data_IF_901934726827
#
_entry.id   IF_901934726827
#
_cell.length_a   1.000
_cell.length_b   1.000
_cell.length_c   1.000
_cell.angle_alpha   90.00
_cell.angle_beta   90.00
_cell.angle_gamma   90.00
#
_symmetry.space_group_name_H-M   'P 1'
#
loop_
_entity.id
_entity.type
_entity.pdbx_description
1 polymer ?
#
# COMPACT_ATOMS: atom_id res chain seq x y z
N UNK A 1 -11.93 6.99 4.36
CA UNK A 1 -11.79 7.77 2.91
C UNK A 1 -10.38 7.17 1.85
N UNK A 2 -10.85 6.98 1.01
CA UNK A 2 -9.59 6.64 -0.05
C UNK A 2 -9.23 7.50 -1.41
N UNK A 3 -7.98 7.34 -1.91
CA UNK A 3 -8.00 8.55 -3.13
C UNK A 3 -7.46 7.82 -4.28
N UNK A 4 -8.44 8.14 -5.43
CA UNK A 4 -8.25 6.56 -6.53
C UNK A 4 -6.71 7.28 -7.31
N UNK A 5 -6.13 7.01 -7.77
CA UNK A 5 -5.02 7.42 -8.77
C UNK A 5 -5.22 7.13 -10.03
N UNK A 6 -6.39 6.41 -10.35
CA UNK A 6 -6.93 6.56 -11.73
C UNK A 6 -8.19 7.08 -11.78
N UNK A 7 -8.73 7.40 -12.87
CA UNK A 7 -9.85 7.49 -13.53
C UNK A 7 -11.01 6.22 -14.34
N UNK A 8 -12.32 6.61 -14.27
CA UNK A 8 -13.23 5.63 -15.18
C UNK A 8 -14.32 6.08 -15.10
N UNK A 9 -15.33 5.36 -16.00
CA UNK A 9 -16.81 5.48 -15.73
C UNK A 9 -17.92 4.91 -14.20
N UNK A 10 -17.18 3.54 -13.83
CA UNK A 10 -17.46 2.79 -13.16
C UNK A 10 -15.71 2.13 -11.98
N UNK A 11 -16.76 1.97 -10.52
CA UNK A 11 -15.62 1.47 -9.90
C UNK A 11 -16.28 0.09 -9.08
N UNK A 12 -15.51 -0.55 -8.66
CA UNK A 12 -15.95 -1.84 -7.98
C UNK A 12 -14.90 -1.61 -6.45
N UNK A 13 -15.61 -2.28 -5.28
CA UNK A 13 -15.01 -2.36 -4.07
C UNK A 13 -14.94 -3.86 -3.82
N UNK A 14 -13.55 -4.10 -3.37
CA UNK A 14 -13.07 -4.86 -2.93
C UNK A 14 -12.55 -5.10 -1.49
N UNK A 15 -13.40 -5.98 -1.10
CA UNK A 15 -13.55 -6.17 0.58
C UNK A 15 -12.65 -7.38 1.09
N UNK A 16 -12.28 -7.31 1.80
CA UNK A 16 -10.86 -8.50 2.66
C UNK A 16 -11.25 -9.09 3.66
N UNK A 17 -11.31 -10.34 3.62
CA UNK A 17 -11.53 -11.62 5.11
C UNK A 17 -10.36 -12.22 5.05
N UNK A 18 -9.43 -11.96 4.16
CA UNK A 18 -7.94 -13.07 3.89
C UNK A 18 -7.47 -12.98 5.29
N UNK A 19 -7.37 -12.10 6.60
CA UNK A 19 -6.50 -12.83 7.32
C UNK A 19 -7.28 -13.14 8.65
N UNK A 20 -8.74 -13.15 8.28
CA UNK A 20 -9.71 -13.80 9.23
C UNK A 20 -9.93 -15.05 8.61
N UNK A 21 -10.28 -16.16 10.04
CA UNK A 21 -10.89 -17.20 10.24
C UNK A 21 -12.04 -17.67 10.25
N UNK A 22 -12.51 -16.64 10.81
CA UNK A 22 -14.11 -16.92 10.59
C UNK A 22 -14.87 -16.22 9.63
N UNK A 23 -15.87 -16.75 9.10
CA UNK A 23 -17.13 -15.46 8.44
C UNK A 23 -17.20 -14.35 8.98
N UNK A 24 -17.24 -13.48 7.99
CA UNK A 24 -17.79 -11.49 8.07
C UNK A 24 -18.85 -11.22 7.32
N UNK A 25 -20.24 -11.36 8.19
CA UNK A 25 -21.11 -10.36 8.03
C UNK A 25 -20.94 -9.24 7.74
N UNK A 26 -21.50 -8.67 6.25
CA UNK A 26 -21.70 -7.46 5.83
C UNK A 26 -22.67 -6.95 5.53
N UNK A 27 -23.13 -6.19 6.36
CA UNK A 27 -25.18 -5.70 7.05
C UNK A 27 -25.03 -4.91 5.06
N UNK A 28 -24.43 -3.85 5.13
CA UNK A 28 -24.78 -2.78 4.19
C UNK A 28 -22.99 -1.64 3.49
N UNK A 29 -23.06 -1.85 2.23
CA UNK A 29 -22.01 -0.55 1.58
C UNK A 29 -22.47 0.00 0.47
N UNK A 30 -21.97 1.34 1.16
CA UNK A 30 -22.10 2.51 0.52
C UNK A 30 -20.66 3.20 -0.15
N UNK A 31 -20.91 3.71 -1.12
CA UNK A 31 -20.05 4.40 -1.93
C UNK A 31 -19.96 6.35 -2.52
N UNK A 32 -19.38 6.84 -1.88
CA UNK A 32 -20.14 8.55 -2.32
C UNK A 32 -18.12 9.30 -2.41
N UNK A 33 -18.51 10.34 -3.55
CA UNK A 33 -17.45 11.60 -3.20
C UNK A 33 -17.73 11.64 -1.86
N UNK A 34 -16.19 12.25 -1.38
CA UNK A 34 -15.72 11.95 -0.07
C UNK A 34 -16.02 14.04 -0.04
N UNK A 35 -16.34 14.25 0.78
CA UNK A 35 -16.24 15.27 1.58
C UNK A 35 -15.42 15.76 2.51
N UNK A 36 -15.86 16.78 3.49
CA UNK A 36 -14.85 17.14 4.43
C UNK A 36 -15.36 16.55 6.05
N UNK A 37 -14.07 16.06 6.56
CA UNK A 37 -14.40 15.32 7.61
C UNK A 37 -15.44 14.23 7.79
N UNK A 38 -15.09 13.49 6.78
CA UNK A 38 -15.97 12.27 7.23
C UNK A 38 -16.97 11.93 6.31
N UNK A 39 -17.80 13.44 5.95
CA UNK A 39 -18.91 13.79 5.31
C UNK A 39 -19.05 13.29 3.68
N UNK A 40 -19.92 12.99 2.84
CA UNK A 40 -20.25 12.66 1.82
C UNK A 40 -20.51 14.01 0.78
N UNK A 41 -20.48 14.04 -0.57
CA UNK A 41 -20.59 15.25 -1.33
C UNK A 41 -22.36 14.70 -1.39
N UNK A 42 -23.58 15.51 -0.69
CA UNK A 42 -24.42 15.57 -1.85
C UNK A 42 -25.66 14.77 -2.84
N UNK A 43 -25.76 14.34 -2.97
CA UNK A 43 -26.08 13.20 -4.33
C UNK A 43 -25.64 12.22 -5.02
N UNK A 44 -24.19 12.15 -4.39
CA UNK A 44 -22.91 11.15 -4.68
C UNK A 44 -23.18 9.32 -4.36
N UNK A 45 -23.99 9.46 -3.02
CA UNK A 45 -24.35 7.85 -2.77
C UNK A 45 -24.64 7.45 -3.38
N UNK A 46 -24.19 6.33 -3.22
CA UNK A 46 -24.10 4.62 -4.23
C UNK A 46 -24.27 3.20 -3.53
N UNK A 47 -25.49 3.03 -3.56
CA UNK A 47 -25.37 1.51 -3.13
C UNK A 47 -24.83 0.84 -3.35
N UNK A 48 -23.96 -0.08 -2.65
CA UNK A 48 -22.61 -1.35 -3.23
C UNK A 48 -23.80 -2.25 -3.18
N UNK A 49 -23.56 -3.29 -4.12
CA UNK A 49 -24.45 -4.94 -4.23
C UNK A 49 -23.45 -5.76 -4.23
N UNK A 50 -23.44 -6.99 -3.93
CA UNK A 50 -22.78 -8.02 -4.38
C UNK A 50 -23.63 -9.01 -4.45
N UNK A 51 -23.45 -9.59 -5.93
CA UNK A 51 -24.22 -10.75 -6.61
C UNK A 51 -26.03 -9.89 -6.31
N UNK A 52 -26.38 -8.85 -6.84
CA UNK A 52 -27.34 -7.29 -6.43
C UNK A 52 -28.03 -7.81 -5.16
N UNK A 53 -27.22 -8.01 -4.17
CA UNK A 53 -27.44 -8.03 -3.01
C UNK A 53 -26.94 -7.05 -1.91
N UNK A 54 -27.80 -6.15 -1.36
CA UNK A 54 -27.07 -4.95 -0.66
C UNK A 54 -26.32 -5.39 0.52
N UNK A 55 -26.21 -6.83 1.17
CA UNK A 55 -25.51 -7.44 2.43
C UNK A 55 -24.47 -8.74 1.84
N UNK A 56 -23.83 -9.07 2.50
CA UNK A 56 -23.12 -10.61 2.13
C UNK A 56 -22.44 -11.13 3.43
N UNK A 57 -22.41 -12.60 3.50
CA UNK A 57 -21.26 -13.27 4.61
C UNK A 57 -19.80 -13.42 3.57
N UNK A 58 -18.75 -13.07 3.56
CA UNK A 58 -17.68 -12.91 3.28
C UNK A 58 -16.56 -14.14 4.16
N UNK A 59 -16.92 -15.52 2.98
CA UNK A 59 -15.89 -16.61 3.90
C UNK A 59 -14.55 -16.00 4.68
N UNK A 60 -14.13 -16.93 5.57
CA UNK A 60 -12.51 -16.68 6.45
C UNK A 60 -11.78 -17.01 4.82
N UNK A 61 -11.01 -16.55 5.08
CA UNK A 61 -9.59 -16.99 3.76
C UNK A 61 -9.95 -15.97 2.61
N UNK A 62 -11.08 -15.27 2.17
CA UNK A 62 -11.60 -15.03 1.24
C UNK A 62 -11.62 -13.50 0.68
N UNK A 63 -11.45 -12.59 -0.14
CA UNK A 63 -12.16 -11.32 -0.66
C UNK A 63 -13.48 -11.89 -1.05
N UNK A 64 -14.08 -10.56 -1.76
CA UNK A 64 -15.27 -10.26 -1.97
C UNK A 64 -15.19 -9.11 -2.79
N UNK A 65 -15.74 -8.95 -3.79
CA UNK A 65 -15.69 -8.37 -5.03
C UNK A 65 -16.99 -7.68 -5.22
N UNK A 66 -17.56 -6.56 -5.13
CA UNK A 66 -18.63 -5.95 -5.49
C UNK A 66 -19.33 -6.04 -6.87
N UNK A 67 -20.69 -6.06 -7.18
CA UNK A 67 -21.09 -5.73 -8.65
C UNK A 67 -20.34 -4.67 -9.03
N UNK A 68 -20.63 -4.00 -10.39
CA UNK A 68 -20.02 -2.25 -11.01
C UNK A 68 -20.81 -0.97 -10.57
N UNK A 69 -20.28 -0.18 -9.88
CA UNK A 69 -21.28 0.98 -9.81
C UNK A 69 -20.80 1.77 -10.43
N UNK A 70 -21.76 2.62 -10.96
CA UNK A 70 -22.26 3.18 -11.96
C UNK A 70 -21.52 4.88 -11.23
N UNK A 71 -20.52 4.96 -10.86
CA UNK A 71 -19.65 6.09 -10.31
C UNK A 71 -18.64 6.54 -11.41
N UNK A 72 -19.07 7.70 -12.39
CA UNK A 72 -17.60 8.40 -12.95
C UNK A 72 -16.48 8.97 -11.78
N UNK A 73 -15.68 8.81 -12.02
CA UNK A 73 -14.46 9.48 -11.12
C UNK A 73 -13.34 9.72 -12.00
N UNK A 74 -12.77 11.29 -11.75
CA UNK A 74 -11.28 11.43 -12.37
C UNK A 74 -10.59 11.04 -11.87
N UNK A 75 -8.80 10.39 -12.08
CA UNK A 75 -7.78 10.38 -11.47
C UNK A 75 -7.72 11.46 -10.25
N UNK A 76 -7.17 11.08 -9.14
CA UNK A 76 -7.05 11.50 -7.54
C UNK A 76 -8.40 11.94 -6.94
N UNK A 77 -9.57 11.35 -7.63
CA UNK A 77 -10.94 11.61 -6.87
C UNK A 77 -10.62 10.72 -5.61
N UNK A 78 -11.13 11.81 -4.53
CA UNK A 78 -11.60 10.84 -3.40
C UNK A 78 -12.69 10.63 -2.56
N UNK A 79 -12.98 9.20 -2.28
CA UNK A 79 -14.57 8.25 -2.36
C UNK A 79 -14.27 7.66 -0.99
N UNK A 80 -15.63 8.37 -0.31
CA UNK A 80 -15.92 8.02 0.75
C UNK A 80 -16.82 6.42 0.84
N UNK A 81 -15.79 5.34 1.47
CA UNK A 81 -16.34 3.75 1.57
C UNK A 81 -17.23 3.74 3.06
N UNK A 82 -18.39 3.28 3.14
CA UNK A 82 -19.08 3.37 4.25
C UNK A 82 -19.51 1.84 4.89
N UNK A 83 -19.15 1.24 5.45
CA UNK A 83 -19.26 -0.07 5.45
C UNK A 83 -20.07 -0.70 7.04
N UNK A 84 -21.51 -1.30 6.93
CA UNK A 84 -21.84 -1.85 8.25
C UNK A 84 -21.76 -3.70 8.31
N UNK A 85 -20.85 -3.30 9.67
CA UNK A 85 -20.19 -4.53 10.50
C UNK A 85 -21.71 -5.16 11.36
N UNK A 86 -22.79 -5.76 11.40
CA UNK A 86 -23.67 -6.02 12.43
C UNK A 86 -23.06 -6.71 13.48
N UNK A 87 -22.40 -7.11 13.25
CA UNK A 87 -21.39 -8.35 14.33
C UNK A 87 -20.19 -7.36 14.86
N UNK A 88 -20.26 -6.32 14.40
CA UNK A 88 -18.61 -6.07 14.70
C UNK A 88 -17.21 -6.44 13.50
N UNK A 89 -15.40 -6.01 14.03
CA UNK A 89 -14.62 -6.15 13.06
C UNK A 89 -13.66 -7.02 13.42
N UNK A 90 -14.12 -7.32 15.08
CA UNK A 90 -13.04 -7.93 16.45
C UNK A 90 -12.13 -8.45 15.44
N UNK A 91 -12.66 -9.46 14.64
CA UNK A 91 -11.76 -10.79 13.98
C UNK A 91 -11.56 -10.43 12.22
N UNK A 92 -11.83 -8.76 11.71
CA UNK A 92 -11.69 -8.65 10.56
C UNK A 92 -10.55 -8.15 10.18
N UNK A 93 -10.11 -8.51 8.78
CA UNK A 93 -9.17 -8.07 8.01
C UNK A 93 -8.83 -6.84 8.47
N UNK A 94 -7.75 -6.39 9.04
CA UNK A 94 -7.23 -4.86 9.06
C UNK A 94 -5.94 -4.63 8.35
N UNK A 95 -5.73 -3.39 8.23
CA UNK A 95 -4.37 -2.55 7.84
C UNK A 95 -4.21 -1.39 8.41
N UNK A 96 -2.90 -2.02 9.52
CA UNK A 96 -2.68 -1.41 10.94
C UNK A 96 -2.66 0.38 11.15
N UNK A 97 -2.01 0.43 9.89
CA UNK A 97 -1.59 1.79 9.44
C UNK A 97 -1.57 2.41 8.42
N UNK A 98 -2.54 3.28 7.95
CA UNK A 98 -2.85 3.97 6.49
C UNK A 98 -2.77 5.04 6.31
N UNK A 99 -1.81 6.05 7.03
CA UNK A 99 -1.95 7.35 6.54
C UNK A 99 -3.09 8.26 6.50
N UNK A 100 -4.04 7.74 6.60
CA UNK A 100 -5.55 8.60 6.87
C UNK A 100 -6.62 8.14 7.58
N UNK A 101 -7.38 9.33 7.91
CA UNK A 101 -8.69 9.00 8.98
C UNK A 101 -9.22 8.02 8.76
N UNK A 102 -10.36 7.22 9.10
CA UNK A 102 -11.07 5.95 9.38
C UNK A 102 -12.21 6.60 10.32
N UNK A 103 -12.97 6.57 10.12
CA UNK A 103 -14.27 6.93 10.97
C UNK A 103 -15.16 5.56 11.67
N UNK A 104 -15.57 5.49 12.86
CA UNK A 104 -16.37 4.43 13.27
C UNK A 104 -17.94 5.48 13.65
N UNK A 105 -19.14 4.92 13.40
CA UNK A 105 -20.04 5.60 14.34
C UNK A 105 -21.11 4.57 14.24
N UNK A 106 -21.92 4.33 15.89
CA UNK A 106 -22.72 3.70 15.92
C UNK A 106 -23.91 3.03 15.26
N UNK A 107 -24.31 2.00 14.84
CA UNK A 107 -25.33 1.18 13.99
C UNK A 107 -25.13 1.54 12.61
N UNK A 108 -25.88 1.24 11.83
CA UNK A 108 -26.16 1.17 10.27
C UNK A 108 -26.17 3.21 9.97
N UNK A 109 -25.14 3.32 9.59
CA UNK A 109 -24.86 4.79 9.05
C UNK A 109 -24.52 4.88 7.35
N UNK A 110 -24.44 3.85 6.98
CA UNK A 110 -23.42 4.05 5.52
C UNK A 110 -24.05 4.99 4.04
N UNK A 111 -25.77 4.95 4.61
CA UNK A 111 -25.99 6.10 3.45
C UNK A 111 -25.96 7.46 4.55
N UNK A 112 -25.46 7.81 5.60
CA UNK A 112 -25.69 9.51 6.14
C UNK A 112 -24.77 9.66 5.34
N UNK A 113 -25.56 11.06 5.18
CA UNK A 113 -24.71 12.52 4.21
C UNK A 113 -23.60 12.81 5.40
N UNK A 114 -23.55 12.80 6.70
CA UNK A 114 -22.59 12.98 8.05
C UNK A 114 -23.30 12.11 9.20
N UNK A 115 -21.65 11.39 9.62
CA UNK A 115 -21.98 10.14 10.88
C UNK A 115 -22.28 11.30 11.89
N UNK A 116 -22.92 10.54 12.91
CA UNK A 116 -23.83 10.86 14.12
C UNK A 116 -22.32 10.40 15.09
N UNK A 117 -21.83 10.69 16.22
CA UNK A 117 -21.29 10.70 17.03
C UNK A 117 -19.71 9.47 16.58
N UNK A 118 -19.32 10.12 15.31
CA UNK A 118 -18.20 9.82 14.96
C UNK A 118 -16.92 9.11 15.74
N UNK A 119 -16.00 7.94 15.91
CA UNK A 119 -15.20 7.83 16.49
C UNK A 119 -13.93 7.92 15.42
N UNK A 120 -12.62 8.64 15.82
CA UNK A 120 -11.37 8.05 14.95
C UNK A 120 -10.89 6.68 15.23
N UNK A 121 -10.48 6.09 14.52
CA UNK A 121 -9.52 4.76 14.50
C UNK A 121 -8.45 4.58 13.67
N UNK A 122 -7.11 4.62 13.99
CA UNK A 122 -6.05 4.39 13.06
C UNK A 122 -5.99 3.01 11.96
N UNK A 123 -6.67 1.83 11.77
CA UNK A 123 -6.33 1.19 11.00
C UNK A 123 -7.78 1.28 10.11
N UNK A 124 -7.74 0.83 8.70
CA UNK A 124 -8.43 0.53 8.11
C UNK A 124 -9.11 -1.02 8.15
N UNK A 125 -10.22 -0.94 7.81
CA UNK A 125 -11.01 -2.44 8.21
C UNK A 125 -11.30 -2.99 6.11
N UNK A 126 -11.44 -4.16 6.53
CA UNK A 126 -12.08 -4.82 5.04
C UNK A 126 -11.89 -4.67 3.81
N UNK A 127 -11.53 -2.92 3.46
CA UNK A 127 -11.06 -2.64 2.33
C UNK A 127 -9.60 -3.09 2.06
N UNK A 128 -10.22 -3.71 0.72
CA UNK A 128 -8.30 -4.12 -0.30
C UNK A 128 -8.09 -3.43 -0.82
N UNK A 129 -9.52 -3.29 -2.10
CA UNK A 129 -9.29 -2.01 -3.37
C UNK A 129 -10.34 -1.25 -3.92
N UNK A 130 -9.85 -0.55 -4.68
CA UNK A 130 -11.52 0.29 -5.70
C UNK A 130 -10.47 -0.21 -6.87
N UNK A 131 -11.29 -0.81 -7.50
CA UNK A 131 -10.74 -1.14 -9.34
C UNK A 131 -11.69 -0.03 -10.06
N UNK A 132 -10.97 0.52 -10.92
CA UNK A 132 -11.70 1.28 -11.95
C UNK A 132 -11.79 1.00 -13.22
N UNK A 133 -12.84 1.05 -13.63
CA UNK A 133 -13.41 0.70 -14.73
C UNK A 133 -12.58 1.46 -15.99
N UNK A 134 -11.57 1.44 -16.81
CA UNK A 134 -11.05 2.49 -17.60
C UNK A 134 -11.37 2.02 -19.09
N UNK A 135 -12.24 2.78 -19.87
CA UNK A 135 -12.53 2.26 -21.33
C UNK A 135 -11.14 2.18 -22.29
N UNK A 136 -10.45 2.79 -21.71
CA UNK A 136 -8.95 2.72 -22.83
C UNK A 136 -7.74 1.65 -21.57
N UNK A 137 -7.62 0.52 -21.71
CA UNK A 137 -7.28 -0.42 -21.22
C UNK A 137 -6.07 -0.11 -20.13
N UNK A 138 -6.44 -0.49 -19.05
CA UNK A 138 -6.13 0.72 -17.92
C UNK A 138 -4.57 -0.29 -17.83
N UNK A 139 -3.65 0.72 -17.23
CA UNK A 139 -2.79 -0.32 -16.60
C UNK A 139 -2.31 -0.08 -15.25
N UNK A 140 -1.80 -0.98 -13.93
CA UNK A 140 -1.58 -1.00 -12.92
C UNK A 140 0.07 -0.85 -12.42
N UNK A 141 0.38 0.22 -11.49
CA UNK A 141 1.48 -0.15 -11.00
C UNK A 141 1.26 -0.20 -9.91
N UNK A 142 2.24 -1.63 -9.11
CA UNK A 142 2.15 -2.29 -7.92
C UNK A 142 3.86 -1.31 -6.72
N UNK A 143 3.25 -1.36 -6.06
CA UNK A 143 4.59 -0.40 -5.21
C UNK A 143 4.78 -1.51 -3.94
N UNK A 144 5.62 -2.24 -3.94
CA UNK A 144 5.31 -3.74 -3.11
C UNK A 144 6.29 -3.06 -2.22
N UNK A 145 6.21 -3.14 -0.69
CA UNK A 145 7.48 -2.70 0.54
C UNK A 145 6.57 -2.77 1.81
N UNK A 146 7.75 -2.02 2.50
CA UNK A 146 7.48 -2.22 4.24
C UNK A 146 6.58 -0.45 4.86
N UNK A 147 6.88 -0.23 5.71
CA UNK A 147 6.68 1.07 5.94
C UNK A 147 6.99 2.29 5.56
N UNK A 148 7.56 2.43 4.35
CA UNK A 148 8.57 3.30 3.69
C UNK A 148 7.54 3.95 2.89
N UNK A 149 6.93 2.62 2.16
CA UNK A 149 6.11 2.27 1.14
C UNK A 149 5.03 2.37 1.70
N UNK A 150 4.59 1.88 2.48
CA UNK A 150 3.26 2.69 3.04
C UNK A 150 2.90 4.03 3.61
N UNK A 151 3.98 4.48 3.83
CA UNK A 151 4.13 6.07 4.17
C UNK A 151 3.80 6.38 5.34
N UNK A 152 4.57 5.27 6.76
CA UNK A 152 4.65 5.63 8.36
C UNK A 152 5.04 6.80 8.23
N UNK A 153 4.50 8.19 9.02
CA UNK A 153 4.94 9.12 9.13
C UNK A 153 5.00 10.43 8.00
N UNK A 154 3.96 9.80 6.80
CA UNK A 154 3.38 10.91 5.92
C UNK A 154 2.28 11.67 7.02
N UNK A 155 2.03 12.92 6.74
CA UNK A 155 1.22 13.73 6.78
C UNK A 155 -0.30 12.99 6.66
N UNK A 156 -0.96 12.99 7.88
CA UNK A 156 -2.26 12.59 7.63
C UNK A 156 -3.23 12.87 6.79
N UNK A 157 -3.86 12.04 5.83
CA UNK A 157 -4.99 12.64 4.60
C UNK A 157 -4.25 13.85 4.14
N UNK A 158 -3.30 13.92 3.98
CA UNK A 158 -2.23 14.85 3.01
C UNK A 158 -2.13 14.27 1.47
N UNK A 159 -2.10 12.87 1.89
CA UNK A 159 -1.74 11.51 0.71
C UNK A 159 -0.28 12.29 0.07
N UNK A 160 0.52 12.05 0.51
CA UNK A 160 2.02 12.71 0.87
C UNK A 160 3.09 11.23 0.56
N UNK A 161 2.33 10.32 0.74
CA UNK A 161 3.38 9.07 0.66
C UNK A 161 3.95 8.65 -0.89
N UNK A 162 5.00 7.96 -1.02
CA UNK A 162 5.63 8.45 -2.29
C UNK A 162 4.99 7.62 -3.52
N UNK A 163 3.90 6.42 -3.32
CA UNK A 163 3.25 6.29 -4.43
C UNK A 163 1.95 6.81 -4.84
N UNK A 164 1.57 7.97 -3.30
CA UNK A 164 0.66 8.99 -3.99
C UNK A 164 1.21 9.60 -4.52
N UNK A 165 2.42 10.34 -4.71
CA UNK A 165 3.10 11.17 -5.63
C UNK A 165 3.65 10.48 -6.71
N UNK A 166 3.57 9.58 -6.89
CA UNK A 166 4.02 8.79 -8.23
C UNK A 166 2.82 8.67 -9.39
N UNK A 167 1.73 8.89 -8.13
CA UNK A 167 0.38 8.99 -9.16
C UNK A 167 0.07 10.08 -9.72
N UNK A 168 0.45 11.16 -8.84
CA UNK A 168 0.28 12.64 -8.91
C UNK A 168 1.03 13.08 -10.68
N UNK A 169 2.39 12.45 -10.29
CA UNK A 169 3.73 12.60 -11.58
C UNK A 169 3.08 12.07 -12.59
N UNK A 170 2.58 10.96 -12.45
CA UNK A 170 1.92 10.17 -13.80
C UNK A 170 0.87 10.74 -14.43
N UNK A 171 -0.33 11.72 -13.67
CA UNK A 171 -1.36 12.19 -13.86
C UNK A 171 -0.44 13.57 -14.91
N UNK A 172 0.26 14.43 -14.17
CA UNK A 172 1.02 15.54 -14.71
C UNK A 172 1.50 15.23 -16.20
N UNK A 173 1.93 13.94 -15.96
CA UNK A 173 2.58 13.93 -17.49
C UNK A 173 1.57 12.96 -18.50
N UNK A 174 0.48 12.91 -18.03
CA UNK A 174 -0.80 12.68 -19.10
C UNK A 174 -0.84 10.87 -19.41
N UNK A 175 -0.04 10.56 -18.41
CA UNK A 175 -0.59 9.46 -18.12
C UNK A 175 -1.55 8.45 -17.38
N UNK A 176 -2.88 9.25 -18.08
CA UNK A 176 -4.32 9.36 -17.29
C UNK A 176 -5.08 7.97 -16.95
N UNK A 177 -4.35 6.62 -17.83
CA UNK A 177 -5.38 5.62 -17.44
C UNK A 177 -4.09 4.05 -16.48
N UNK A 178 -2.88 5.21 -16.15
CA UNK A 178 -2.04 4.52 -15.08
C UNK A 178 -2.56 4.81 -13.49
N UNK A 179 -2.87 3.75 -13.27
CA UNK A 179 -3.13 3.52 -11.61
C UNK A 179 -1.52 2.97 -11.31
N UNK A 180 -2.14 3.70 -9.76
CA UNK A 180 -0.46 3.11 -8.92
C UNK A 180 -1.67 2.62 -7.25
N UNK A 181 -1.24 1.16 -7.17
CA UNK A 181 -1.35 0.46 -5.85
C UNK A 181 -0.80 0.41 -4.99
N UNK A 182 -0.47 0.82 -3.83
CA UNK A 182 0.16 0.64 -2.71
C UNK A 182 -0.03 -0.34 -2.01
N UNK A 183 0.73 -1.66 -2.13
CA UNK A 183 0.99 -2.79 -1.54
C UNK A 183 1.87 -2.58 -0.11
N UNK A 184 2.80 -1.65 0.65
CA UNK A 184 3.13 -1.39 1.72
C UNK A 184 2.52 -1.69 2.73
N UNK A 185 3.42 -2.48 3.63
CA UNK A 185 2.97 -2.99 5.16
C UNK A 185 3.71 -2.17 5.92
N UNK A 186 3.13 -1.87 6.91
CA UNK A 186 4.16 -1.88 8.13
C UNK A 186 5.23 -2.79 8.72
N UNK A 187 6.28 -2.43 9.43
CA UNK A 187 7.29 -3.12 9.59
C UNK A 187 7.38 -4.67 8.77
N UNK A 188 6.94 -4.67 7.49
CA UNK A 188 7.13 -5.87 6.66
C UNK A 188 8.37 -6.56 6.17
N UNK A 189 8.27 -7.44 6.41
CA UNK A 189 9.57 -8.00 5.80
C UNK A 189 9.73 -9.04 4.16
N UNK A 190 10.96 -9.40 3.91
CA UNK A 190 11.41 -9.83 2.59
C UNK A 190 11.20 -11.77 2.69
N UNK A 191 11.73 -11.85 3.96
CA UNK A 191 11.35 -13.13 4.23
C UNK A 191 11.79 -13.94 5.41
N UNK A 192 10.83 -12.97 6.40
CA UNK A 192 9.83 -13.32 7.39
C UNK A 192 9.25 -12.76 7.92
N UNK A 193 7.90 -13.28 8.82
CA UNK A 193 6.83 -12.95 9.02
C UNK A 193 7.22 -12.05 10.17
N UNK A 194 6.65 -10.62 10.03
CA UNK A 194 6.40 -9.69 11.10
C UNK A 194 5.08 -9.26 10.54
N UNK A 195 4.54 -8.34 10.42
CA UNK A 195 3.33 -7.23 10.27
C UNK A 195 2.60 -8.11 9.49
N UNK A 196 1.77 -9.19 9.49
CA UNK A 196 1.42 -9.70 7.80
C UNK A 196 2.66 -10.84 7.42
N UNK A 197 1.92 -11.50 6.26
CA UNK A 197 2.86 -12.19 5.74
C UNK A 197 3.96 -11.57 4.88
N UNK A 198 5.25 -12.26 4.74
CA UNK A 198 6.15 -11.81 3.95
C UNK A 198 6.33 -11.46 2.81
N UNK A 199 7.55 -10.66 2.12
CA UNK A 199 6.55 -10.43 0.71
C UNK A 199 6.73 -11.29 -0.22
N UNK A 200 7.75 -12.45 -0.07
CA UNK A 200 7.82 -13.16 -0.72
C UNK A 200 6.65 -14.42 -0.97
N UNK A 201 5.59 -14.21 0.60
CA UNK A 201 4.35 -15.47 0.29
C UNK A 201 3.33 -14.38 -0.43
N UNK A 202 3.33 -13.09 0.01
CA UNK A 202 1.94 -12.34 -0.63
C UNK A 202 2.12 -11.61 -2.00
N UNK A 203 2.99 -12.17 -2.37
CA UNK A 203 3.50 -11.54 -3.76
C UNK A 203 2.79 -11.72 -4.70
N UNK A 204 1.93 -12.70 -4.82
CA UNK A 204 0.97 -13.36 -5.96
C UNK A 204 -0.45 -12.72 -5.29
N UNK A 205 -0.88 -12.66 -4.15
CA UNK A 205 -2.07 -12.01 -3.87
C UNK A 205 -1.78 -10.52 -4.12
N UNK A 206 -0.64 -9.85 -3.64
CA UNK A 206 -0.76 -8.24 -3.32
C UNK A 206 -0.28 -7.89 -4.62
N UNK A 207 0.54 -8.17 -5.92
CA UNK A 207 1.14 -8.38 -7.08
C UNK A 207 0.05 -9.03 -8.32
N UNK A 208 0.76 -9.94 -8.35
CA UNK A 208 0.40 -10.71 -9.48
C UNK A 208 -1.40 -10.74 -9.77
N UNK A 209 -2.27 -10.92 -8.89
CA UNK A 209 -3.52 -10.83 -8.71
C UNK A 209 -4.07 -9.71 -8.77
N UNK A 210 -3.22 -8.15 -8.80
CA UNK A 210 -4.00 -6.46 -8.93
C UNK A 210 -4.25 -6.75 -10.57
N UNK A 211 -5.42 -6.43 -10.96
CA UNK A 211 -6.15 -6.36 -12.22
C UNK A 211 -5.61 -5.28 -12.92
N UNK A 212 -5.13 -5.17 -13.92
CA UNK A 212 -4.17 -4.99 -15.20
C UNK A 212 -2.81 -4.49 -14.60
N UNK A 213 -2.05 -5.03 -14.10
CA UNK A 213 -0.70 -4.88 -13.02
C UNK A 213 -0.09 -5.20 -14.58
N UNK A 214 1.05 -4.12 -14.79
CA UNK A 214 1.92 -4.33 -15.64
C UNK A 214 3.22 -4.06 -15.46
N UNK A 215 3.54 -3.40 -14.10
CA UNK A 215 4.74 -3.27 -13.24
C UNK A 215 4.69 -3.43 -11.99
N UNK A 216 6.02 -3.61 -11.27
CA UNK A 216 6.22 -3.80 -9.84
C UNK A 216 7.14 -2.93 -9.56
N UNK A 217 6.91 -2.22 -8.59
CA UNK A 217 8.45 -1.46 -7.95
C UNK A 217 8.27 -1.71 -6.74
N UNK A 218 9.45 -2.87 -6.14
CA UNK A 218 9.71 -3.02 -4.82
C UNK A 218 10.96 -2.48 -3.61
N UNK A 219 10.66 -2.11 -3.14
CA UNK A 219 11.63 -1.11 -1.86
C UNK A 219 11.36 -2.30 -0.51
N UNK A 220 11.96 -2.92 -0.21
CA UNK A 220 11.74 -4.23 0.97
C UNK A 220 13.14 -4.17 1.55
N UNK A 221 13.20 -5.02 2.71
CA UNK A 221 14.24 -5.47 2.97
C UNK A 221 15.00 -4.70 4.52
N UNK A 222 14.80 -3.60 4.59
CA UNK A 222 15.60 -2.61 5.81
C UNK A 222 15.02 -3.45 6.86
N UNK A 223 13.78 -4.16 7.41
CA UNK A 223 13.29 -4.38 8.41
C UNK A 223 13.90 -6.29 8.53
N UNK A 224 14.44 -6.82 7.72
CA UNK A 224 15.43 -7.74 7.87
C UNK A 224 16.49 -7.96 8.44
N UNK A 225 17.15 -7.08 7.53
CA UNK A 225 18.25 -6.09 8.41
C UNK A 225 18.31 -5.97 9.77
N UNK A 226 17.37 -4.78 10.14
CA UNK A 226 17.29 -4.53 11.15
C UNK A 226 17.26 -4.68 12.20
N UNK A 227 15.80 -6.54 11.93
CA UNK A 227 15.17 -7.04 12.56
C UNK A 227 16.09 -8.40 13.23
N UNK A 228 17.43 -8.41 12.06
CA UNK A 228 18.12 -9.03 12.68
C UNK A 228 18.80 -8.70 13.62
N UNK A 229 19.59 -7.79 13.33
CA UNK A 229 20.39 -7.08 14.70
C UNK A 229 19.03 -6.82 15.77
N UNK A 230 18.21 -6.59 15.74
CA UNK A 230 17.26 -6.32 16.82
C UNK A 230 16.87 -8.14 17.58
N UNK A 231 16.68 -8.47 17.24
CA UNK A 231 16.22 -9.82 17.82
C UNK A 231 17.26 -10.78 17.78
N UNK A 232 18.51 -10.32 17.89
CA UNK A 232 19.87 -11.34 17.41
C UNK A 232 19.79 -12.32 16.96
N UNK A 233 19.76 -12.35 15.62
CA UNK A 233 19.15 -13.50 14.82
C UNK A 233 20.59 -13.30 14.37
N UNK A 234 21.27 -14.43 13.34
CA UNK A 234 22.34 -14.04 12.28
C UNK A 234 21.60 -13.53 11.26
N UNK A 235 22.81 -12.61 10.63
CA UNK A 235 22.71 -11.66 9.96
C UNK A 235 22.33 -12.27 8.38
N UNK A 236 21.47 -11.69 7.38
CA UNK A 236 21.26 -12.40 6.43
C UNK A 236 22.96 -12.03 5.53
N UNK A 237 22.84 -12.72 4.57
CA UNK A 237 24.25 -12.74 3.12
C UNK A 237 23.14 -11.70 2.34
N UNK A 238 23.97 -11.30 1.45
CA UNK A 238 23.17 -10.37 0.32
C UNK A 238 23.28 -11.39 -0.57
N UNK A 239 23.31 -12.41 -0.72
CA UNK A 239 23.06 -13.70 -1.21
C UNK A 239 21.66 -14.04 -1.40
N UNK A 240 21.23 -13.95 -0.15
CA UNK A 240 19.99 -14.33 0.52
C UNK A 240 19.04 -13.63 -0.10
N UNK A 241 19.44 -12.52 0.25
CA UNK A 241 18.22 -11.04 -0.03
C UNK A 241 17.94 -11.34 -1.75
N UNK A 242 18.89 -10.85 -2.02
CA UNK A 242 19.15 -11.05 -3.48
C UNK A 242 18.33 -12.41 -4.05
N UNK A 243 18.76 -13.63 -3.73
CA UNK A 243 17.54 -14.47 -4.22
C UNK A 243 16.10 -14.44 -3.77
N UNK A 244 15.77 -13.79 -2.76
CA UNK A 244 14.06 -13.14 -2.96
C UNK A 244 13.99 -12.87 -3.52
N UNK A 245 14.36 -11.26 -4.18
CA UNK A 245 14.44 -10.36 -5.25
C UNK A 245 14.13 -11.18 -6.59
N UNK A 246 15.08 -11.98 -6.90
CA UNK A 246 15.13 -13.30 -8.15
C UNK A 246 13.39 -13.80 -8.05
N UNK A 247 13.71 -14.55 -6.82
CA UNK A 247 11.90 -15.31 -7.27
C UNK A 247 10.94 -14.75 -7.37
N UNK A 248 11.07 -13.16 -6.93
CA UNK A 248 10.14 -12.18 -7.29
C UNK A 248 10.14 -11.94 -8.97
N UNK A 249 10.90 -11.52 -9.37
CA UNK A 249 11.12 -10.80 -11.12
C UNK A 249 11.04 -12.37 -11.90
N UNK A 250 11.19 -13.51 -11.66
CA UNK A 250 10.83 -15.06 -11.97
C UNK A 250 9.34 -14.99 -11.85
N UNK A 251 9.09 -14.63 -10.85
CA UNK A 251 7.12 -14.76 -11.06
C UNK A 251 6.59 -13.94 -11.53
N UNK A 252 7.43 -12.57 -11.61
CA UNK A 252 6.57 -11.45 -12.29
C UNK A 252 6.43 -11.21 -13.61
N UNK A 253 7.81 -11.78 -14.05
CA UNK A 253 8.11 -12.05 -15.83
C UNK A 253 7.38 -13.01 -16.65
N UNK A 254 7.27 -14.48 -15.60
CA UNK A 254 6.05 -15.42 -16.11
C UNK A 254 4.52 -14.61 -16.26
N UNK A 255 4.31 -13.95 -15.80
CA UNK A 255 3.18 -12.93 -15.93
C UNK A 255 3.12 -11.84 -16.83
N UNK A 256 4.56 -11.68 -17.36
CA UNK A 256 4.61 -10.32 -18.53
C UNK A 256 4.66 -9.12 -17.21
N UNK A 257 5.19 -9.07 -15.76
CA UNK A 257 5.18 -8.16 -15.79
C UNK A 257 6.30 -7.44 -15.29
N UNK A 258 6.51 -6.38 -15.41
CA UNK A 258 8.20 -5.64 -15.43
C UNK A 258 8.49 -5.37 -13.72
N UNK A 259 9.70 -5.69 -13.80
CA UNK A 259 10.04 -5.08 -12.33
C UNK A 259 11.08 -4.19 -12.19
N UNK A 260 10.29 -3.22 -11.74
CA UNK A 260 11.79 -1.99 -11.10
C UNK A 260 12.51 -2.03 -9.33
N UNK A 261 13.42 -2.53 -9.65
CA UNK A 261 13.92 -2.51 -8.24
C UNK A 261 14.22 -1.19 -7.64
N UNK A 262 14.03 -0.57 -6.08
CA UNK A 262 14.34 0.64 -5.48
C UNK A 262 15.56 0.31 -4.61
N UNK A 263 16.61 0.55 -4.94
CA UNK A 263 17.34 0.64 -3.73
C UNK A 263 16.71 0.75 -1.85
N UNK A 264 17.52 0.16 -1.55
CA UNK A 264 17.32 -0.02 0.03
C UNK A 264 17.94 1.18 0.73
N UNK A 265 17.19 2.25 1.36
CA UNK A 265 17.14 3.42 2.19
C UNK A 265 18.24 3.38 3.04
N UNK A 266 19.00 4.10 2.96
CA UNK A 266 20.20 4.29 4.56
C UNK A 266 19.33 4.44 5.78
N UNK A 267 19.89 3.70 7.07
CA UNK A 267 19.05 3.77 8.24
C UNK A 267 19.92 3.84 9.11
N UNK A 268 21.48 4.47 9.26
CA UNK A 268 22.14 4.24 10.74
C UNK A 268 22.22 5.72 11.17
N UNK A 269 21.19 5.34 12.61
CA UNK A 269 20.89 6.13 13.41
C UNK A 269 19.67 5.66 14.25
N UNK A 270 19.17 4.86 13.04
CA UNK A 270 17.61 3.82 13.75
C UNK A 270 18.19 2.69 14.43
N UNK A 271 16.97 2.56 15.51
CA UNK A 271 17.21 2.18 17.08
C UNK A 271 17.83 0.50 16.91
N UNK A 272 17.40 -0.24 15.63
CA UNK A 272 17.74 -1.40 15.38
C UNK A 272 18.98 -1.42 14.00
N UNK A 273 19.99 -0.44 13.50
CA UNK A 273 21.16 -0.28 13.00
C UNK A 273 22.05 -1.25 13.39
N UNK A 274 22.66 -1.91 12.13
CA UNK A 274 24.09 -2.52 12.95
C UNK A 274 24.57 -1.97 11.52
N UNK A 275 26.31 -2.30 11.65
CA UNK A 275 27.63 -2.09 11.12
C UNK A 275 27.71 -3.55 9.79
N UNK A 276 27.18 -4.73 10.19
CA UNK A 276 26.81 -5.84 9.56
C UNK A 276 25.66 -5.74 8.79
N UNK A 277 24.77 -5.07 8.97
CA UNK A 277 23.41 -4.93 8.09
C UNK A 277 23.41 -3.83 7.03
N UNK A 278 24.06 -2.67 7.38
CA UNK A 278 24.38 -1.57 6.78
C UNK A 278 25.81 -2.40 5.70
N UNK A 279 26.57 -3.01 5.31
CA UNK A 279 27.20 -3.88 4.89
C UNK A 279 26.29 -4.47 3.48
N UNK A 280 25.59 -5.45 4.20
CA UNK A 280 24.47 -6.07 3.46
C UNK A 280 23.59 -5.12 2.88
N UNK A 281 23.70 -4.37 2.91
CA UNK A 281 22.51 -2.86 2.02
C UNK A 281 22.96 -2.54 1.51
N UNK A 282 24.44 -2.53 1.25
CA UNK A 282 25.34 -1.85 0.78
C UNK A 282 25.53 -2.45 -1.08
N UNK A 283 25.57 -3.61 -0.36
CA UNK A 283 25.85 -5.08 -1.05
C UNK A 283 24.59 -5.13 -2.00
N UNK A 284 23.64 -5.30 -1.28
CA UNK A 284 22.28 -5.71 -2.18
C UNK A 284 22.27 -4.19 -3.26
N UNK A 285 22.24 -3.04 -2.37
CA UNK A 285 22.28 -1.78 -3.75
C UNK A 285 23.07 -2.05 -4.84
N UNK A 286 24.22 -2.22 -4.54
CA UNK A 286 24.99 -2.37 -5.59
C UNK A 286 24.67 -3.68 -6.63
N UNK A 287 23.92 -4.45 -6.06
CA UNK A 287 23.49 -5.73 -7.39
C UNK A 287 22.15 -5.10 -7.84
N UNK A 288 21.39 -4.01 -7.34
CA UNK A 288 20.55 -3.46 -7.38
C UNK A 288 20.71 -2.40 -9.10
N UNK A 289 21.82 -1.59 -8.79
CA UNK A 289 21.88 -0.66 -9.85
C UNK A 289 22.82 -1.35 -11.25
N UNK A 290 23.23 -2.51 -10.62
CA UNK A 290 23.89 -3.17 -12.00
C UNK A 290 23.59 -4.15 -12.37
N UNK A 291 22.52 -5.00 -11.93
CA UNK A 291 22.06 -6.04 -12.57
C UNK A 291 21.09 -6.05 -13.77
N UNK A 292 20.97 -6.95 -14.43
CA UNK A 292 20.24 -6.71 -15.64
C UNK A 292 18.82 -8.36 -15.16
N UNK A 293 18.75 -8.38 -14.26
CA UNK A 293 17.65 -9.48 -14.08
C UNK A 293 16.35 -9.35 -14.07
N UNK A 294 16.25 -7.44 -13.18
CA UNK A 294 14.84 -6.40 -13.51
C UNK A 294 15.38 -5.82 -14.95
N UNK A 295 14.10 -5.15 -14.78
CA UNK A 295 13.59 -4.28 -16.34
C UNK A 295 14.52 -2.92 -15.67
N UNK A 296 14.22 -2.83 -14.72
CA UNK A 296 14.93 -1.33 -14.03
C UNK A 296 15.51 -1.31 -12.31
N UNK A 297 15.47 -0.06 -12.18
CA UNK A 297 16.28 0.34 -10.74
C UNK A 297 15.88 2.11 -10.92
N UNK A 298 15.44 2.00 -9.21
CA UNK A 298 15.32 3.48 -9.03
C UNK A 298 16.27 3.78 -7.81
N UNK A 299 17.26 4.69 -8.01
CA UNK A 299 18.20 4.65 -6.25
C UNK A 299 17.85 5.97 -5.60
N UNK A 300 16.47 5.40 -5.12
CA UNK A 300 15.93 5.90 -3.68
C UNK A 300 17.36 6.31 -2.63
N UNK A 301 18.02 5.21 -2.47
CA UNK A 301 18.78 5.51 -1.37
C UNK A 301 19.30 6.43 -1.40
N UNK A 302 20.18 6.87 -2.45
CA UNK A 302 21.19 8.16 -3.17
C UNK A 302 19.81 9.49 -2.80
N UNK A 303 19.05 8.94 -3.47
CA UNK A 303 18.01 10.18 -3.48
C UNK A 303 17.81 11.02 -2.47
N UNK A 304 17.95 10.16 -1.12
CA UNK A 304 17.60 10.53 0.84
C UNK A 304 18.83 10.91 1.55
N UNK A 305 19.80 9.90 1.23
CA UNK A 305 21.12 9.85 1.36
C UNK A 305 22.32 11.59 1.98
N UNK A 306 22.46 11.15 3.01
CA UNK A 306 23.56 12.49 3.37
C UNK A 306 24.51 12.63 2.93
N UNK A 307 24.73 13.77 2.06
CA UNK A 307 26.11 13.26 1.49
C UNK A 307 27.08 13.68 1.83
N UNK A 308 27.79 13.73 3.23
CA UNK A 308 28.96 13.34 3.98
C UNK A 308 29.13 11.83 4.85
N UNK A 309 27.91 11.28 4.58
CA UNK A 309 27.67 10.09 5.46
C UNK A 309 26.27 8.92 4.73
N UNK A 310 26.48 8.54 3.41
CA UNK A 310 25.61 7.64 2.25
C UNK A 310 25.31 6.61 2.94
N UNK A 311 24.93 6.50 4.42
CA UNK A 311 24.67 5.27 5.37
C UNK A 311 23.37 5.93 5.91
N UNK A 312 23.54 6.85 6.15
CA UNK A 312 22.59 7.94 6.63
C UNK A 312 21.12 8.84 5.89
N UNK A 313 20.05 8.76 6.15
CA UNK A 313 19.35 9.54 5.46
C UNK A 313 19.79 11.16 5.97
N UNK A 314 19.98 11.86 4.82
CA UNK A 314 19.79 13.75 5.12
C UNK A 314 18.87 13.52 5.74
N UNK A 315 19.45 15.15 6.95
CA UNK A 315 17.78 15.67 7.94
C UNK A 315 17.11 15.66 7.28
N UNK A 316 16.87 17.08 6.19
CA UNK A 316 15.97 17.08 5.53
C UNK A 316 14.60 16.62 5.43
N UNK A 317 15.36 15.27 4.96
CA UNK A 317 14.22 14.16 4.28
C UNK A 317 14.00 12.93 5.69
N UNK A 318 14.31 12.82 6.37
CA UNK A 318 14.17 12.40 8.00
C UNK A 318 13.38 12.86 9.08
N UNK A 319 12.41 11.93 9.49
CA UNK A 319 11.35 12.63 10.15
C UNK A 319 11.55 12.57 11.93
N UNK A 320 13.05 11.93 11.78
CA UNK A 320 13.66 12.24 13.20
C UNK A 320 14.13 11.02 13.82
N UNK A 321 13.75 9.43 13.24
CA UNK A 321 13.87 8.53 13.66
C UNK A 321 15.02 7.65 12.90
N UNK A 322 16.07 8.42 11.99
CA UNK A 322 16.72 7.80 10.85
C UNK A 322 16.49 6.78 10.43
N UNK A 323 14.93 6.92 9.70
CA UNK A 323 14.08 5.22 8.94
C UNK A 323 13.23 5.99 8.37
N UNK A 324 12.26 6.16 8.57
CA UNK A 324 11.66 6.84 8.00
C UNK A 324 11.22 8.25 7.27
N UNK A 325 11.23 8.52 5.78
CA UNK A 325 11.29 9.77 5.63
C UNK A 325 9.92 10.93 6.06
N UNK A 326 10.13 12.09 5.69
CA UNK A 326 8.85 12.98 6.11
C UNK A 326 8.63 13.53 4.68
N UNK A 327 7.62 14.24 4.98
CA UNK A 327 7.09 14.77 3.73
C UNK A 327 7.95 15.23 2.45
N UNK A 328 8.94 14.99 2.53
CA UNK A 328 9.86 16.20 1.67
C UNK A 328 10.72 15.04 1.37
N UNK A 329 11.19 13.81 2.18
CA UNK A 329 11.51 12.50 1.63
C UNK A 329 11.14 12.27 0.78
N UNK A 330 9.50 11.55 1.07
CA UNK A 330 8.54 11.11 0.16
C UNK A 330 8.32 11.97 -1.02
N UNK A 331 8.74 13.10 -1.11
CA UNK A 331 8.26 14.34 -2.25
C UNK A 331 10.15 13.98 -3.41
N UNK A 332 11.11 13.34 -2.91
CA UNK A 332 11.96 13.32 -3.31
C UNK A 332 12.41 12.06 -3.98
N UNK A 333 12.01 10.97 -3.43
CA UNK A 333 11.26 9.83 -3.49
C UNK A 333 10.58 9.44 -5.04
#
# INVERSE_FOLDING_TARGET
>A
VVRLSSGGQRIRIRLSNEMSVNPLLVGSVHVALAGENGAIVPGSDHVVTFNQAQGATIPARAPLLSDPIDLAVKPLTRISISIHLPQGAADATVHSYSAATTWTAPGDQTGAQTLTSPTVIGPRVVISAVEVDNAKRGTAIVTLGDSITDGVRATPDSNRRWPDLLAERLQKAGRKSVGVANAGISANRLLSEADGYNALARFDSDVLAVPGVTHVVILEGVNDLGGAARDKRPMLTPQTVIGAYRQMIARAHDRNIKVILATILPYKGAGYWSAEGDAVRIAVNDWIRTTKEADGFVDLARAVADPADPSRMAKPYDVGDALHPNDEGFRVM
#
